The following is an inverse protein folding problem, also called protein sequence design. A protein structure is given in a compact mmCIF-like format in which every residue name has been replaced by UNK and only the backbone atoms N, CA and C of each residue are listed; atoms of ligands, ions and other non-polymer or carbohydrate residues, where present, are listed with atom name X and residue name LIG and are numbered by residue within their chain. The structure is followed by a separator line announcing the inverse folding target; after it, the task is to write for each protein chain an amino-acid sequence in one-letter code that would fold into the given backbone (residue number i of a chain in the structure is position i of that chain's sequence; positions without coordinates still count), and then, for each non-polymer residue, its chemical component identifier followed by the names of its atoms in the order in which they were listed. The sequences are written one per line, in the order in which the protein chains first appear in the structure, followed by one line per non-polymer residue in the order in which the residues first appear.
data_IF_209812449473
#
_entry.id   IF_209812449473
#
_cell.length_a   1.000
_cell.length_b   1.000
_cell.length_c   1.000
_cell.angle_alpha   90.00
_cell.angle_beta   90.00
_cell.angle_gamma   90.00
#
_symmetry.space_group_name_H-M   'P 1'
#
loop_
_entity.id
_entity.type
_entity.pdbx_description
1 polymer ?
#
# COMPACT_ATOMS: atom_id res chain seq x y z
N UNK A 1 37.17 4.36 35.11
CA UNK A 1 36.03 4.06 34.66
C UNK A 1 35.03 5.03 33.65
N UNK A 2 35.12 4.76 32.40
CA UNK A 2 34.65 5.75 31.29
C UNK A 2 32.97 5.42 31.45
N UNK A 3 31.81 5.46 31.91
CA UNK A 3 30.50 6.01 31.67
C UNK A 3 30.25 6.55 30.37
N UNK A 4 30.76 5.88 29.23
CA UNK A 4 30.10 6.44 27.84
C UNK A 4 30.04 5.32 26.90
N UNK A 5 29.17 3.93 27.37
CA UNK A 5 28.92 2.70 26.62
C UNK A 5 27.15 3.09 26.32
N UNK A 6 27.17 4.21 25.51
CA UNK A 6 26.35 4.47 24.44
C UNK A 6 25.33 3.31 23.81
N UNK A 7 24.58 3.01 24.40
CA UNK A 7 23.76 1.86 24.01
C UNK A 7 23.57 1.89 22.13
N UNK A 8 23.47 1.49 21.43
CA UNK A 8 23.28 1.71 20.38
C UNK A 8 21.77 1.66 20.44
N UNK A 9 21.71 2.30 19.97
CA UNK A 9 20.14 2.92 19.83
C UNK A 9 19.28 1.79 18.43
N UNK A 10 18.45 0.71 19.18
CA UNK A 10 17.81 -0.49 18.27
C UNK A 10 17.50 0.94 17.10
N UNK A 11 17.73 -0.10 15.87
CA UNK A 11 16.51 0.75 14.94
C UNK A 11 14.67 0.94 14.69
N UNK A 12 14.20 2.03 14.54
CA UNK A 12 12.86 2.09 14.99
C UNK A 12 12.35 0.83 13.70
N UNK A 13 11.35 -0.02 14.24
CA UNK A 13 11.26 -0.61 13.52
C UNK A 13 10.22 0.21 12.25
N UNK A 14 10.09 0.01 11.09
CA UNK A 14 9.92 1.15 10.10
C UNK A 14 9.87 0.12 8.91
N UNK A 15 8.76 0.26 8.11
CA UNK A 15 8.81 -0.17 6.35
C UNK A 15 8.63 1.11 5.83
N UNK A 16 9.30 0.86 4.30
CA UNK A 16 8.50 1.12 2.93
C UNK A 16 8.76 0.78 1.77
N UNK A 17 7.44 0.41 1.28
CA UNK A 17 7.36 -0.56 0.33
C UNK A 17 6.95 0.08 -0.88
N UNK A 18 7.90 0.41 -1.93
CA UNK A 18 7.24 0.83 -3.93
C UNK A 18 7.00 -0.51 -4.18
N UNK A 19 5.55 0.22 -5.18
CA UNK A 19 5.08 -1.16 -6.21
C UNK A 19 6.02 -1.64 -7.25
N UNK A 20 5.72 -2.77 -7.03
CA UNK A 20 6.63 -3.54 -8.34
C UNK A 20 6.30 -3.55 -9.90
N UNK A 21 6.88 -3.19 -10.14
CA UNK A 21 6.51 -2.78 -11.85
C UNK A 21 6.03 -3.52 -12.53
N UNK A 22 6.55 -5.33 -12.18
CA UNK A 22 5.70 -6.14 -13.72
C UNK A 22 4.77 -7.04 -13.14
N UNK A 23 3.84 -6.09 -12.09
CA UNK A 23 2.92 -7.10 -11.06
C UNK A 23 2.02 -6.67 -12.51
N UNK A 24 1.28 -7.87 -12.83
CA UNK A 24 -0.19 -7.44 -13.28
C UNK A 24 -1.16 -7.66 -12.89
N UNK A 25 -2.26 -7.12 -12.81
CA UNK A 25 -3.29 -6.66 -12.27
C UNK A 25 -5.04 -7.23 -13.13
N UNK A 26 -5.27 -8.21 -12.77
CA UNK A 26 -7.13 -7.94 -13.06
C UNK A 26 -7.99 -7.31 -13.57
N UNK A 27 -8.32 -6.75 -14.70
CA UNK A 27 -9.11 -5.98 -15.23
C UNK A 27 -10.25 -5.97 -14.69
N UNK A 28 -11.26 -6.77 -14.18
CA UNK A 28 -12.14 -7.05 -13.55
C UNK A 28 -12.30 -8.01 -12.16
N UNK A 29 -12.20 -7.09 -11.03
CA UNK A 29 -11.73 -7.33 -9.79
C UNK A 29 -12.72 -6.31 -8.91
N UNK A 30 -13.44 -6.55 -8.20
CA UNK A 30 -14.04 -5.13 -6.80
C UNK A 30 -12.84 -4.58 -6.19
N UNK A 31 -11.76 -5.50 -5.90
CA UNK A 31 -10.47 -5.00 -5.02
C UNK A 31 -9.46 -6.05 -5.22
N UNK A 32 -8.31 -5.54 -5.17
CA UNK A 32 -6.77 -6.23 -5.41
C UNK A 32 -5.87 -6.33 -4.70
N UNK A 33 -5.22 -7.27 -3.48
CA UNK A 33 -3.69 -6.83 -2.97
C UNK A 33 -2.69 -6.63 -3.96
N UNK A 34 -2.03 -5.60 -3.62
CA UNK A 34 -0.77 -5.03 -3.92
C UNK A 34 -0.01 -5.87 -3.64
N UNK A 35 1.19 -6.54 -4.46
CA UNK A 35 2.38 -6.70 -4.23
C UNK A 35 3.40 -5.98 -4.22
N UNK A 36 4.06 -5.45 -2.95
CA UNK A 36 5.13 -4.68 -3.39
C UNK A 36 6.41 -5.08 -3.53
N UNK A 37 7.67 -4.23 -4.25
CA UNK A 37 8.88 -4.84 -4.76
C UNK A 37 9.52 -5.23 -3.21
N UNK A 38 9.92 -6.29 -3.23
CA UNK A 38 10.60 -6.99 -2.02
C UNK A 38 12.44 -6.98 -2.33
N UNK A 39 12.82 -6.27 -3.45
CA UNK A 39 13.77 -5.68 -3.40
C UNK A 39 14.12 -4.62 -2.94
N UNK A 40 13.63 -3.79 -3.67
CA UNK A 40 13.62 -2.01 -3.56
C UNK A 40 13.41 -1.67 -1.86
N UNK A 41 12.37 -2.71 -1.27
CA UNK A 41 11.85 -2.04 -0.23
C UNK A 41 13.09 -2.00 0.92
N UNK A 42 12.51 -0.96 2.03
CA UNK A 42 13.51 -0.95 3.16
C UNK A 42 12.44 -1.50 4.56
N UNK A 43 12.86 -2.72 4.89
CA UNK A 43 12.04 -3.13 6.17
C UNK A 43 12.78 -3.31 7.00
N UNK A 44 13.35 -3.05 8.31
CA UNK A 44 13.32 -3.16 9.66
C UNK A 44 12.63 -3.06 10.90
N UNK A 45 12.75 -4.72 11.75
CA UNK A 45 12.44 -4.87 12.71
C UNK A 45 10.83 -5.11 12.22
N UNK A 46 10.91 -5.38 11.29
CA UNK A 46 8.98 -5.56 10.54
C UNK A 46 8.91 -6.77 9.71
N UNK A 47 8.15 -7.43 9.33
CA UNK A 47 8.17 -8.60 8.07
C UNK A 47 7.59 -8.63 6.95
N UNK A 48 7.60 -8.52 5.83
CA UNK A 48 7.01 -8.65 4.48
C UNK A 48 6.82 -10.04 4.12
N UNK A 49 5.49 -10.03 3.51
CA UNK A 49 5.12 -11.42 3.38
C UNK A 49 4.39 -11.15 2.29
N UNK A 50 3.80 -11.88 0.84
CA UNK A 50 2.39 -12.13 0.15
C UNK A 50 1.72 -11.12 0.12
N UNK A 51 2.07 -9.64 0.05
CA UNK A 51 2.08 -7.80 0.16
C UNK A 51 0.79 -7.48 1.50
N UNK A 52 1.34 -8.27 2.26
CA UNK A 52 1.50 -7.64 3.52
C UNK A 52 2.56 -7.61 4.48
N UNK A 53 2.17 -6.82 5.10
CA UNK A 53 3.41 -6.28 6.69
C UNK A 53 2.89 -6.88 7.80
N UNK A 54 4.10 -7.43 8.57
CA UNK A 54 3.44 -8.51 9.65
C UNK A 54 4.24 -7.51 10.58
N UNK A 55 3.88 -6.98 11.83
CA UNK A 55 4.69 -6.22 12.89
C UNK A 55 5.48 -7.07 14.12
N UNK A 56 6.59 -6.73 14.18
CA UNK A 56 7.32 -7.99 14.60
C UNK A 56 7.39 -7.17 16.81
N UNK A 57 7.18 -5.87 16.39
CA UNK A 57 7.13 -5.62 17.96
C UNK A 57 6.14 -4.57 17.93
N UNK A 58 5.20 -4.40 19.50
CA UNK A 58 3.81 -4.23 19.66
C UNK A 58 4.45 -2.61 19.86
N UNK A 59 3.39 -1.96 19.43
CA UNK A 59 3.20 -0.32 19.73
C UNK A 59 2.63 0.56 18.83
N UNK A 60 2.71 1.88 19.28
CA UNK A 60 1.79 2.77 18.23
C UNK A 60 3.17 2.55 16.95
N UNK A 61 2.19 2.62 15.44
CA UNK A 61 2.49 2.47 14.61
C UNK A 61 2.05 3.92 13.63
N UNK A 62 2.21 4.88 12.98
CA UNK A 62 1.85 5.71 11.70
C UNK A 62 2.28 4.61 10.65
N UNK A 63 0.98 3.88 10.17
CA UNK A 63 0.69 3.37 8.82
C UNK A 63 0.25 4.89 7.50
N UNK A 64 0.82 4.55 6.47
CA UNK A 64 0.85 5.55 5.57
C UNK A 64 0.46 4.26 3.86
N UNK A 65 -0.11 5.28 3.18
CA UNK A 65 0.11 4.41 1.76
C UNK A 65 -0.99 5.60 0.65
N UNK A 66 0.17 5.86 -0.57
CA UNK A 66 -0.09 6.70 -1.59
C UNK A 66 -0.17 5.68 -2.94
N UNK A 67 -1.32 5.57 -3.80
CA UNK A 67 -1.26 4.94 -4.75
C UNK A 67 -1.75 6.52 -6.30
N UNK A 68 -1.32 5.77 -7.11
CA UNK A 68 -1.51 6.94 -8.42
C UNK A 68 -2.25 5.64 -8.75
N UNK A 69 -3.15 6.12 -9.66
CA UNK A 69 -3.99 5.55 -11.33
C UNK A 69 -3.69 6.32 -12.20
N UNK A 70 -2.98 5.75 -12.99
CA UNK A 70 -2.94 6.40 -14.46
C UNK A 70 -3.10 5.71 -15.65
N UNK A 71 -4.20 6.46 -16.86
CA UNK A 71 -4.32 6.08 -18.22
C UNK A 71 -3.94 7.08 -18.85
N UNK A 72 -3.74 5.99 -20.26
CA UNK A 72 -2.96 7.03 -21.30
C UNK A 72 -3.52 5.72 -22.40
N UNK A 73 -4.75 6.41 -23.09
CA UNK A 73 -4.87 5.78 -24.48
C UNK A 73 -3.44 6.28 -26.28
N UNK A 74 -3.22 5.05 -25.59
CA UNK A 74 -1.97 5.10 -26.68
C UNK A 74 -2.43 5.10 -28.57
N UNK A 75 -3.73 5.32 -29.14
CA UNK A 75 -4.26 5.51 -29.81
C UNK A 75 -3.90 4.22 -30.81
N UNK A 76 -2.67 3.24 -30.45
CA UNK A 76 -2.29 2.42 -31.66
C UNK A 76 -2.48 0.76 -31.32
N UNK A 77 -3.52 0.40 -30.56
CA UNK A 77 -3.85 -1.27 -29.74
C UNK A 77 -5.08 -1.44 -30.34
N UNK A 78 -4.92 -2.62 -30.80
CA UNK A 78 -6.13 -3.77 -30.97
C UNK A 78 -6.99 -4.41 -29.26
N UNK A 79 -6.62 -3.44 -28.14
CA UNK A 79 -7.18 -3.38 -26.89
C UNK A 79 -8.39 -2.85 -26.75
N UNK A 80 -9.59 -3.70 -26.72
CA UNK A 80 -10.79 -3.19 -26.94
C UNK A 80 -10.94 -2.23 -25.45
N UNK A 81 -11.31 -1.13 -26.54
CA UNK A 81 -11.57 0.17 -25.83
C UNK A 81 -12.13 0.13 -24.13
N UNK A 82 -11.33 0.18 -23.03
CA UNK A 82 -11.81 -0.01 -21.69
C UNK A 82 -12.42 1.12 -21.07
N UNK A 83 -14.26 1.15 -21.10
CA UNK A 83 -14.36 2.52 -20.89
C UNK A 83 -13.99 2.83 -19.35
N UNK A 84 -13.53 3.93 -18.99
CA UNK A 84 -12.79 4.37 -18.01
C UNK A 84 -13.88 5.97 -17.33
N UNK A 85 -14.92 6.21 -18.14
CA UNK A 85 -15.35 7.33 -18.29
C UNK A 85 -16.17 7.39 -16.77
N UNK A 86 -16.53 6.22 -16.26
CA UNK A 86 -17.22 6.76 -14.53
C UNK A 86 -16.24 5.47 -13.52
N UNK A 87 -14.92 5.52 -13.98
CA UNK A 87 -14.34 4.70 -12.80
C UNK A 87 -13.76 4.90 -11.16
N UNK A 88 -14.08 4.03 -10.60
CA UNK A 88 -13.97 3.93 -8.81
C UNK A 88 -12.40 3.69 -8.82
N UNK A 89 -11.60 4.74 -8.19
CA UNK A 89 -10.56 4.33 -7.78
C UNK A 89 -9.97 4.71 -6.44
N UNK A 90 -10.38 3.64 -5.63
CA UNK A 90 -10.31 3.41 -4.03
C UNK A 90 -8.71 2.85 -3.66
N UNK A 91 -8.31 3.32 -2.58
CA UNK A 91 -7.38 2.51 -1.99
C UNK A 91 -8.23 2.21 -0.27
N UNK A 92 -7.35 1.09 -0.31
CA UNK A 92 -7.95 0.59 1.27
C UNK A 92 -6.82 0.15 1.93
N UNK A 93 -6.48 0.49 3.13
CA UNK A 93 -5.73 -0.15 4.20
C UNK A 93 -6.23 -1.20 4.97
N UNK A 94 -5.46 -2.21 4.90
CA UNK A 94 -6.49 -3.21 5.95
C UNK A 94 -5.94 -3.78 6.92
N UNK A 95 -6.46 -4.13 8.25
CA UNK A 95 -5.78 -4.83 9.24
C UNK A 95 -6.42 -5.80 9.52
N UNK A 96 -5.07 -6.73 9.72
CA UNK A 96 -5.68 -8.28 10.08
C UNK A 96 -4.82 -8.62 11.52
N UNK A 97 -5.89 -8.78 12.68
CA UNK A 97 -5.48 -8.37 13.85
C UNK A 97 -5.12 -10.25 14.07
N UNK A 98 -4.13 -10.73 14.97
CA UNK A 98 -3.98 -11.81 15.39
C UNK A 98 -4.40 -12.53 16.58
N UNK A 99 -5.02 -11.62 17.00
CA UNK A 99 -6.33 -12.16 18.27
C UNK A 99 -7.36 -12.32 17.55
N UNK A 100 -7.52 -12.43 16.44
CA UNK A 100 -9.43 -12.41 15.80
C UNK A 100 -9.13 -13.98 15.51
N UNK A 101 -9.79 -14.59 15.97
CA UNK A 101 -10.20 -16.02 15.36
C UNK A 101 -10.60 -16.12 14.15
N UNK A 102 -11.37 -14.97 13.47
CA UNK A 102 -12.25 -14.91 12.45
C UNK A 102 -11.10 -14.93 10.80
N UNK A 103 -9.94 -14.72 10.93
CA UNK A 103 -9.17 -14.51 9.98
C UNK A 103 -9.46 -13.41 9.27
N UNK A 104 -10.94 -12.71 9.25
CA UNK A 104 -11.16 -11.49 8.43
C UNK A 104 -10.71 -10.34 8.87
N UNK A 105 -9.87 -9.66 7.76
CA UNK A 105 -9.05 -8.42 8.16
C UNK A 105 -10.28 -7.52 7.92
N UNK A 106 -9.98 -6.40 9.29
CA UNK A 106 -11.08 -4.81 8.80
C UNK A 106 -10.10 -3.94 8.12
N UNK A 107 -10.84 -2.98 7.58
CA UNK A 107 -10.96 -1.80 6.94
C UNK A 107 -10.30 -0.67 7.84
N UNK A 108 -9.13 -0.21 7.89
CA UNK A 108 -8.49 0.57 9.12
C UNK A 108 -8.36 1.94 7.92
N UNK A 109 -8.24 2.46 7.24
CA UNK A 109 -8.59 3.32 6.03
C UNK A 109 -8.92 3.03 4.37
N UNK A 110 -9.87 4.68 3.84
CA UNK A 110 -10.42 4.23 2.92
C UNK A 110 -9.89 5.56 2.49
N UNK A 111 -9.53 5.61 1.23
CA UNK A 111 -9.47 6.88 0.68
C UNK A 111 -10.44 6.63 -0.96
N UNK A 112 -10.37 7.73 -1.33
CA UNK A 112 -10.82 7.47 -3.00
C UNK A 112 -11.58 8.41 -3.42
N UNK A 113 -12.31 8.58 -5.31
CA UNK A 113 -13.17 8.99 -5.51
C UNK A 113 -13.43 8.35 -6.70
N UNK A 114 -14.90 8.75 -7.17
CA UNK A 114 -15.42 8.20 -8.59
C UNK A 114 -14.95 9.28 -9.80
N UNK A 115 -13.80 8.72 -10.52
CA UNK A 115 -13.75 9.91 -11.64
C UNK A 115 -14.29 9.84 -13.06
N UNK A 116 -14.28 11.17 -13.44
CA UNK A 116 -14.82 10.70 -15.42
C UNK A 116 -13.99 11.24 -15.96
N UNK A 117 -13.36 10.11 -16.14
CA UNK A 117 -11.88 9.94 -17.41
C UNK A 117 -12.22 10.36 -18.65
N UNK A 118 -11.45 10.78 -19.68
CA UNK A 118 -11.83 10.92 -21.24
C UNK A 118 -11.20 9.83 -21.55
N UNK A 119 -11.15 9.12 -22.53
CA UNK A 119 -10.58 8.00 -23.19
C UNK A 119 -9.65 8.88 -24.31
N UNK A 120 -9.89 9.90 -24.40
CA UNK A 120 -8.77 10.91 -25.61
C UNK A 120 -7.15 10.89 -25.28
N UNK A 121 -7.09 11.01 -23.83
CA UNK A 121 -5.59 11.78 -23.62
C UNK A 121 -4.98 10.54 -22.80
N UNK A 122 -4.42 11.68 -21.35
CA UNK A 122 -3.64 11.15 -20.35
C UNK A 122 -4.63 11.63 -18.92
N UNK A 123 -4.97 10.53 -18.36
CA UNK A 123 -5.55 10.78 -16.35
C UNK A 123 -4.83 10.02 -15.77
N UNK A 124 -4.80 10.76 -14.71
CA UNK A 124 -3.76 10.67 -13.28
C UNK A 124 -4.67 11.06 -12.20
N UNK A 125 -4.59 10.14 -11.21
CA UNK A 125 -5.33 10.28 -10.07
C UNK A 125 -4.69 9.56 -9.07
N UNK A 126 -4.16 10.50 -7.77
CA UNK A 126 -3.71 9.86 -6.53
C UNK A 126 -4.31 10.05 -5.26
N UNK A 127 -4.01 8.85 -4.62
CA UNK A 127 -4.78 9.23 -3.34
C UNK A 127 -3.53 8.90 -2.50
N UNK A 128 -3.30 9.70 -0.93
CA UNK A 128 -2.72 9.51 -0.21
C UNK A 128 -3.74 9.32 0.71
N UNK A 129 -2.40 8.72 2.07
CA UNK A 129 -3.76 8.48 3.69
C UNK A 129 -2.44 8.01 4.44
N UNK A 130 -3.11 8.44 5.53
CA UNK A 130 -2.13 7.96 7.03
C UNK A 130 -2.57 7.90 8.40
N UNK A 131 -2.62 7.44 9.05
CA UNK A 131 -3.04 6.87 10.80
C UNK A 131 -2.34 6.52 11.29
N UNK A 132 -2.28 7.20 12.87
CA UNK A 132 -1.72 6.36 14.21
C UNK A 132 -2.46 5.49 14.89
N UNK A 133 -2.08 4.15 14.64
CA UNK A 133 -2.55 2.75 15.63
C UNK A 133 -1.89 1.70 16.04
N UNK A 134 -2.35 1.54 17.22
CA UNK A 134 -1.72 0.64 18.01
C UNK A 134 -1.73 -0.34 17.58
N UNK A 135 -0.94 -1.62 16.94
CA UNK A 135 -0.42 -2.17 16.69
C UNK A 135 0.03 -3.77 17.53
N UNK A 136 -0.46 -4.77 17.52
CA UNK A 136 0.27 -5.89 17.61
C UNK A 136 1.56 -6.80 17.45
N UNK A 137 2.31 -7.54 18.38
CA UNK A 137 3.32 -8.46 17.08
C UNK A 137 2.68 -9.65 16.71
N UNK A 138 2.74 -9.59 15.40
CA UNK A 138 1.69 -10.75 14.58
C UNK A 138 1.06 -9.98 13.90
N UNK A 139 -0.33 -8.83 14.21
CA UNK A 139 -0.74 -8.55 13.50
C UNK A 139 0.18 -8.15 12.03
N UNK A 140 -1.08 -7.82 10.79
CA UNK A 140 -0.22 -7.59 9.80
C UNK A 140 -1.46 -6.28 8.99
N UNK A 141 -0.88 -5.29 8.30
CA UNK A 141 -1.37 -3.99 7.76
C UNK A 141 -0.59 -4.55 5.93
N UNK A 142 -1.66 -4.16 5.18
CA UNK A 142 -1.63 -4.47 3.92
C UNK A 142 -2.63 -3.42 2.93
N UNK A 143 -2.85 -2.92 2.03
CA UNK A 143 -3.29 -2.47 0.68
C UNK A 143 -3.77 -2.93 -0.69
N UNK A 144 -5.35 -3.12 -0.37
CA UNK A 144 -6.16 -3.16 -1.37
C UNK A 144 -6.66 -2.19 -2.60
N UNK A 145 -6.79 -2.18 -3.97
CA UNK A 145 -7.26 -0.85 -4.67
C UNK A 145 -8.55 -1.34 -5.41
N UNK A 146 -9.14 -0.79 -5.42
CA UNK A 146 -9.66 -0.77 -7.07
C UNK A 146 -9.46 -0.56 -8.18
N UNK A 147 -9.58 -0.98 -9.57
CA UNK A 147 -9.03 -1.13 -10.82
C UNK A 147 -7.44 -1.12 -10.74
N UNK A 148 -6.90 -1.99 -9.89
CA UNK A 148 -5.46 -1.99 -10.09
C UNK A 148 -4.20 -2.45 -10.84
N UNK A 149 -5.54 -2.47 -12.37
CA UNK A 149 -5.02 -2.53 -13.91
C UNK A 149 -4.91 -1.07 -14.41
N UNK A 150 -4.62 -0.15 -13.46
CA UNK A 150 -5.14 1.27 -13.78
C UNK A 150 -3.87 2.25 -12.84
N UNK A 151 -3.28 1.00 -11.71
CA UNK A 151 -2.05 1.97 -11.35
C UNK A 151 -0.81 2.49 -11.59
N UNK A 152 -0.45 3.22 -10.90
CA UNK A 152 1.00 3.54 -11.81
C UNK A 152 2.26 2.90 -11.03
N UNK A 153 3.04 2.57 -11.96
CA UNK A 153 4.34 1.09 -11.57
C UNK A 153 5.25 2.43 -11.26
N UNK A 154 5.31 3.45 -11.00
CA UNK A 154 6.29 4.08 -10.59
C UNK A 154 6.06 3.96 -9.29
N UNK A 155 7.82 3.76 -8.81
CA UNK A 155 7.77 3.82 -7.24
C UNK A 155 7.50 5.16 -6.42
N UNK A 156 7.85 5.84 -6.65
CA UNK A 156 7.29 7.65 -6.44
C UNK A 156 5.69 8.02 -6.13
N UNK A 157 5.03 7.52 -7.44
CA UNK A 157 3.72 7.44 -7.54
C UNK A 157 2.93 6.51 -6.35
N UNK A 158 3.62 4.82 -6.45
CA UNK A 158 2.72 4.26 -5.58
C UNK A 158 3.65 3.45 -4.67
N UNK A 159 3.22 3.48 -2.97
CA UNK A 159 4.05 3.31 -2.29
C UNK A 159 3.36 2.86 -0.50
N UNK A 160 3.45 1.91 -0.19
CA UNK A 160 3.05 2.02 1.43
C UNK A 160 4.09 1.34 2.22
N UNK A 161 3.65 1.84 3.59
CA UNK A 161 4.72 1.92 4.82
C UNK A 161 4.04 2.30 6.26
N UNK A 162 5.14 1.80 7.17
CA UNK A 162 4.95 2.02 8.13
C UNK A 162 6.38 2.32 8.95
N UNK A 163 5.83 3.21 10.40
CA UNK A 163 7.24 3.63 11.09
C UNK A 163 6.36 3.45 12.66
N UNK A 164 6.92 2.76 13.85
CA UNK A 164 6.32 2.78 15.03
C UNK A 164 7.43 4.36 15.74
N UNK A 165 6.17 4.67 16.32
CA UNK A 165 6.09 6.29 16.65
C UNK A 165 6.33 6.23 18.39
N UNK A 166 6.07 5.00 19.10
CA UNK A 166 5.86 4.70 20.32
C UNK A 166 5.85 3.49 20.89
N UNK A 167 6.10 3.24 22.46
CA UNK A 167 4.52 2.14 23.10
C UNK A 167 4.06 2.69 23.49
#
# INVERSE_FOLDING_TARGET
KDPAKKGKCKPTPSAHLPIKASQEFPKKADSVLINWDEVHSTVRNMSYQNGKLFVMVSGLYYVYAKTCFRYYNHGDSIQASVDVSNTQLIQYVFHQSIRQNSNKPAVLMKTGSTMRWDNTSYNMYCAQQGRAIYLDKGDAVFVNVSNAWLLDKEAEGTYFGAIKMGN
#
